data_IF_908334436134
#
_entry.id   IF_908334436134
#
_cell.length_a   1.000
_cell.length_b   1.000
_cell.length_c   1.000
_cell.angle_alpha   90.00
_cell.angle_beta   90.00
_cell.angle_gamma   90.00
#
_symmetry.space_group_name_H-M   'P 1'
#
loop_
_entity.id
_entity.type
_entity.pdbx_description
1 polymer ?
#
# COMPACT_ATOMS: atom_id res chain seq x y z
N UNK A 1 2.66 -8.83 -12.87
CA UNK A 1 2.30 -9.62 -11.97
C UNK A 1 3.20 -8.77 -10.88
N UNK A 2 2.30 -8.52 -9.29
CA UNK A 2 3.66 -8.09 -8.09
C UNK A 2 3.87 -9.32 -7.35
N UNK A 3 5.33 -9.30 -7.51
CA UNK A 3 5.47 -10.27 -5.99
C UNK A 3 5.97 -9.79 -5.08
N UNK A 4 6.18 -10.76 -3.68
CA UNK A 4 6.66 -10.23 -2.70
C UNK A 4 8.40 -9.46 -3.08
N UNK A 5 8.72 -8.75 -2.46
CA UNK A 5 9.93 -7.55 -2.53
C UNK A 5 9.85 -6.79 -3.68
N UNK A 6 9.12 -6.45 -4.23
CA UNK A 6 9.04 -5.42 -5.74
C UNK A 6 8.81 -4.15 -4.61
N UNK A 7 9.43 -3.15 -5.11
CA UNK A 7 8.97 -1.59 -4.96
C UNK A 7 8.46 -1.36 -6.13
N UNK A 8 6.81 -0.24 -5.80
CA UNK A 8 6.30 0.23 -6.58
C UNK A 8 6.52 1.84 -6.46
N UNK A 9 7.13 2.60 -7.14
CA UNK A 9 7.35 4.25 -7.05
C UNK A 9 5.90 4.58 -7.84
N UNK A 10 5.45 5.71 -7.03
CA UNK A 10 3.62 6.31 -7.46
C UNK A 10 4.43 7.66 -7.83
N UNK A 11 4.32 8.02 -8.09
CA UNK A 11 4.49 9.83 -8.83
C UNK A 11 2.98 9.96 -9.35
N UNK A 12 3.11 11.56 -8.92
CA UNK A 12 1.83 12.11 -9.79
C UNK A 12 1.48 13.88 -8.21
N UNK A 13 0.50 14.25 -8.85
CA UNK A 13 0.59 15.54 -8.31
C UNK A 13 -0.69 15.10 -7.18
N UNK A 14 -1.29 16.30 -6.31
CA UNK A 14 -2.19 16.01 -5.11
C UNK A 14 -3.93 15.67 -5.91
N UNK A 15 -4.10 14.76 -5.67
CA UNK A 15 -5.15 14.13 -5.98
C UNK A 15 -5.08 13.16 -7.48
N UNK A 16 -3.87 12.88 -7.86
CA UNK A 16 -3.55 11.92 -8.94
C UNK A 16 -3.74 10.91 -8.45
N UNK A 17 -4.76 10.31 -7.51
CA UNK A 17 -4.99 8.73 -7.05
C UNK A 17 -3.89 7.94 -6.77
N UNK A 18 -2.78 8.45 -6.27
CA UNK A 18 -1.78 7.80 -5.98
C UNK A 18 -2.25 6.20 -4.57
N UNK A 19 -2.84 7.14 -3.67
CA UNK A 19 -3.49 6.73 -2.29
C UNK A 19 -4.49 5.65 -2.53
N UNK A 20 -5.42 6.11 -3.64
CA UNK A 20 -6.67 4.98 -4.32
C UNK A 20 -5.70 3.53 -4.87
N UNK A 21 -4.99 3.85 -5.75
CA UNK A 21 -4.26 2.54 -6.09
C UNK A 21 -3.34 1.84 -5.01
N UNK A 22 -2.77 2.41 -3.77
CA UNK A 22 -2.49 1.60 -2.64
C UNK A 22 -3.58 0.99 -2.19
N UNK A 23 -4.96 1.53 -2.40
CA UNK A 23 -5.81 0.88 -1.59
C UNK A 23 -6.06 -0.44 -2.12
N UNK A 24 -6.10 -0.15 -3.79
CA UNK A 24 -6.70 -1.46 -4.47
C UNK A 24 -5.80 -2.41 -4.02
N UNK A 25 -4.22 -1.80 -4.13
CA UNK A 25 -3.69 -2.93 -3.97
C UNK A 25 -3.48 -3.86 -2.47
N UNK A 26 -3.89 -2.84 -1.56
CA UNK A 26 -4.17 -3.36 0.03
C UNK A 26 -5.17 -4.77 -0.25
N UNK A 27 -6.29 -3.86 -0.54
CA UNK A 27 -7.46 -4.90 -0.69
C UNK A 27 -7.05 -6.24 -1.54
N UNK A 28 -6.37 -6.09 -2.88
CA UNK A 28 -6.00 -7.31 -3.31
C UNK A 28 -4.59 -8.43 -2.80
N UNK A 29 -4.22 -7.67 -1.73
CA UNK A 29 -3.30 -8.95 -1.06
C UNK A 29 -3.97 -8.69 0.18
N UNK A 30 -5.16 -8.50 0.18
CA UNK A 30 -5.37 -9.00 1.77
C UNK A 30 -5.29 -8.43 3.11
N UNK A 31 -4.81 -7.21 3.16
CA UNK A 31 -4.34 -6.52 4.27
C UNK A 31 -4.93 -6.09 4.97
N UNK A 32 -4.63 -6.29 6.38
CA UNK A 32 -5.57 -5.59 7.74
C UNK A 32 -5.33 -3.87 7.47
N UNK A 33 -6.99 -3.75 7.73
CA UNK A 33 -7.36 -2.50 8.16
C UNK A 33 -7.26 -1.30 7.21
N UNK A 34 -7.74 -0.15 6.92
CA UNK A 34 -8.16 0.53 6.38
C UNK A 34 -6.42 1.19 5.46
N UNK A 35 -5.96 1.03 4.15
CA UNK A 35 -5.30 1.96 3.58
C UNK A 35 -5.17 3.09 3.63
N UNK A 36 -4.26 4.17 4.30
CA UNK A 36 -5.00 5.52 4.07
C UNK A 36 -3.37 6.40 4.01
N UNK A 37 -3.05 7.43 3.76
CA UNK A 37 -2.18 8.51 3.03
C UNK A 37 -1.16 8.72 4.70
N UNK A 38 -0.20 7.67 4.65
CA UNK A 38 0.85 8.04 5.61
C UNK A 38 1.76 9.25 5.81
N UNK A 39 1.25 10.39 5.36
CA UNK A 39 1.78 12.29 5.40
C UNK A 39 2.57 12.66 6.21
N UNK A 40 2.03 12.05 7.45
CA UNK A 40 3.08 12.20 9.41
C UNK A 40 3.75 11.36 9.52
N UNK A 41 3.19 10.10 8.89
CA UNK A 41 4.00 8.77 9.70
C UNK A 41 5.22 8.19 8.64
N UNK A 42 5.55 8.83 7.84
CA UNK A 42 6.63 8.42 7.34
C UNK A 42 6.28 7.41 6.23
N UNK A 43 5.78 5.88 7.01
CA UNK A 43 5.35 4.94 6.24
C UNK A 43 4.53 4.16 7.58
N UNK A 44 3.89 3.23 7.00
CA UNK A 44 2.70 2.31 7.31
C UNK A 44 3.38 1.33 7.39
N UNK A 45 3.08 0.25 7.98
CA UNK A 45 2.92 -1.22 7.43
C UNK A 45 1.49 -1.47 8.10
N UNK A 46 1.18 -2.15 6.71
CA UNK A 46 -0.30 -3.05 6.89
C UNK A 46 -0.17 -4.68 6.86
N UNK A 47 -0.27 -5.28 7.68
CA UNK A 47 0.20 -6.83 7.80
C UNK A 47 -0.91 -7.63 7.29
N UNK A 48 -0.58 -8.83 6.20
CA UNK A 48 -1.88 -9.70 5.76
C UNK A 48 -2.50 -9.88 6.78
N UNK A 49 -4.10 -11.10 6.19
CA UNK A 49 -4.58 -11.58 7.14
C UNK A 49 -4.33 -12.82 7.02
N UNK A 50 -3.43 -13.31 5.99
CA UNK A 50 -2.97 -14.48 6.26
C UNK A 50 -2.00 -14.76 5.40
N UNK A 51 -0.87 -15.84 4.56
CA UNK A 51 0.72 -15.99 4.95
C UNK A 51 1.11 -15.06 3.76
N UNK A 52 0.12 -14.26 2.85
CA UNK A 52 0.79 -13.33 1.92
C UNK A 52 2.02 -12.35 2.07
N UNK A 53 2.29 -11.49 1.83
CA UNK A 53 2.92 -10.26 2.08
C UNK A 53 2.71 -9.37 3.16
N UNK A 54 3.05 -8.86 3.71
CA UNK A 54 2.73 -7.50 4.04
C UNK A 54 3.14 -6.47 3.17
N UNK A 55 2.21 -4.76 3.35
CA UNK A 55 2.08 -3.61 2.73
C UNK A 55 2.92 -2.82 3.13
N UNK A 56 3.91 -2.63 2.80
CA UNK A 56 4.62 -0.84 3.50
C UNK A 56 4.30 0.37 2.40
N UNK A 57 3.18 0.54 2.98
CA UNK A 57 3.15 2.14 2.64
C UNK A 57 3.61 3.38 2.86
N UNK A 58 4.97 3.94 2.09
CA UNK A 58 5.68 5.22 2.67
C UNK A 58 4.79 6.28 2.13
#
# INVERSE_FOLDING_TARGET
MLRPGDLVLLSGELGAGKTTLTRGLGEGLGVRGAVTSPTFVIARVHPPLGDGPALVHV
#
